data_IF_498059175696
#
_entry.id   IF_498059175696
#
_cell.length_a   1.000
_cell.length_b   1.000
_cell.length_c   1.000
_cell.angle_alpha   90.00
_cell.angle_beta   90.00
_cell.angle_gamma   90.00
#
_symmetry.space_group_name_H-M   'P 1'
#
loop_
_entity.id
_entity.type
_entity.pdbx_description
1 polymer ?
#
# COMPACT_ATOMS: atom_id res chain seq x y z
N UNK A 1 -10.15 -4.90 -26.90
CA UNK A 1 -9.53 -4.18 -26.01
C UNK A 1 -9.57 -4.03 -24.40
N UNK A 2 -9.30 -4.14 -23.54
CA UNK A 2 -9.82 -4.36 -21.83
C UNK A 2 -9.92 -2.94 -21.60
N UNK A 3 -11.21 -2.09 -21.18
CA UNK A 3 -11.08 -0.92 -20.65
C UNK A 3 -10.65 -0.66 -19.45
N UNK A 4 -10.06 -1.90 -18.62
CA UNK A 4 -10.25 -2.05 -16.78
C UNK A 4 -8.45 -1.67 -16.77
N UNK A 5 -7.76 -1.01 -15.89
CA UNK A 5 -6.80 -0.78 -16.07
C UNK A 5 -6.22 -1.40 -14.22
N UNK A 6 -4.80 -2.04 -14.33
CA UNK A 6 -4.41 -2.49 -12.85
C UNK A 6 -3.56 -0.87 -12.62
N UNK A 7 -4.20 -0.49 -11.03
CA UNK A 7 -3.27 0.39 -11.15
C UNK A 7 -1.78 -0.08 -9.92
N UNK A 8 -1.24 -0.21 -10.07
CA UNK A 8 0.04 -0.86 -9.37
C UNK A 8 0.56 0.24 -8.47
N UNK A 9 0.55 0.10 -7.10
CA UNK A 9 0.97 0.63 -5.44
C UNK A 9 1.88 0.31 -5.00
N UNK A 10 2.57 0.78 -4.10
CA UNK A 10 3.54 0.32 -3.02
C UNK A 10 3.17 0.86 -1.57
N UNK A 11 3.36 -0.30 -0.68
CA UNK A 11 3.28 0.59 0.47
C UNK A 11 4.38 0.30 1.11
N UNK A 12 5.23 1.07 1.57
CA UNK A 12 6.30 0.57 2.48
C UNK A 12 5.56 0.53 4.07
N UNK A 13 6.24 -0.71 4.73
CA UNK A 13 5.64 -0.12 6.43
C UNK A 13 7.44 -0.44 6.81
N UNK A 14 7.17 -0.25 8.32
CA UNK A 14 8.54 -0.50 9.04
C UNK A 14 8.75 -1.74 9.65
N UNK A 15 9.83 -1.97 9.80
CA UNK A 15 10.43 -3.41 9.98
C UNK A 15 9.61 -4.02 11.11
N UNK A 16 9.01 -3.15 12.29
CA UNK A 16 8.02 -3.29 13.58
C UNK A 16 6.93 -3.44 12.95
N UNK A 17 6.43 -3.52 12.14
CA UNK A 17 5.30 -3.85 11.41
C UNK A 17 4.28 -4.91 11.29
N UNK A 18 3.43 -5.35 11.80
CA UNK A 18 3.18 -6.75 11.50
C UNK A 18 2.41 -6.40 9.14
N UNK A 19 3.08 -7.06 8.96
CA UNK A 19 2.35 -7.00 7.16
C UNK A 19 1.15 -7.15 7.39
N UNK A 20 0.65 -8.45 7.78
CA UNK A 20 -0.64 -9.23 7.55
C UNK A 20 -1.72 -7.89 8.12
N UNK A 21 -1.74 -7.52 9.30
CA UNK A 21 -2.76 -6.47 10.09
C UNK A 21 -2.78 -5.25 9.08
N UNK A 22 -1.24 -4.83 8.40
CA UNK A 22 -1.42 -3.45 7.22
C UNK A 22 -2.11 -4.17 6.04
N UNK A 23 -2.22 -5.12 5.55
CA UNK A 23 -3.13 -6.02 4.06
C UNK A 23 -4.04 -6.17 4.61
N UNK A 24 -4.57 -6.51 5.86
CA UNK A 24 -6.04 -6.27 5.96
C UNK A 24 -6.62 -5.01 6.10
N UNK A 25 -5.66 -3.86 6.85
CA UNK A 25 -6.51 -2.58 7.05
C UNK A 25 -6.75 -2.30 5.20
N UNK A 26 -5.34 -2.37 4.87
CA UNK A 26 -5.54 -1.41 3.16
C UNK A 26 -6.13 -1.72 2.29
N UNK A 27 -7.13 -3.85 2.28
CA UNK A 27 -7.53 -3.93 1.46
C UNK A 27 -8.83 -3.68 2.06
N UNK A 28 -9.17 -3.46 3.38
CA UNK A 28 -10.62 -2.95 3.54
C UNK A 28 -10.87 -1.50 2.76
N UNK A 29 -9.54 -0.56 3.21
CA UNK A 29 -9.63 0.35 2.52
C UNK A 29 -9.81 0.72 1.13
N UNK A 30 -9.00 -0.26 0.41
CA UNK A 30 -9.13 0.40 -1.10
C UNK A 30 -10.46 -0.12 -1.48
N UNK A 31 -11.24 -1.22 -1.10
CA UNK A 31 -12.03 -1.72 -1.60
C UNK A 31 -13.56 -0.73 -1.47
N UNK A 32 -13.22 0.33 -0.65
CA UNK A 32 -14.11 1.37 -0.35
C UNK A 32 -13.83 2.57 -1.11
N UNK A 33 -12.99 2.42 -1.88
CA UNK A 33 -12.45 3.89 -2.90
C UNK A 33 -13.40 3.77 -4.05
N UNK A 34 -14.02 5.07 -4.55
CA UNK A 34 -14.92 5.10 -5.23
C UNK A 34 -14.09 4.46 -6.56
N UNK A 35 -15.12 4.06 -7.63
CA UNK A 35 -14.53 3.46 -9.01
C UNK A 35 -13.46 2.27 -8.80
N UNK A 36 -13.23 2.02 -7.68
CA UNK A 36 -12.18 0.35 -7.68
C UNK A 36 -13.12 -0.97 -7.85
N UNK A 37 -13.47 -1.32 -8.98
CA UNK A 37 -14.04 -2.79 -8.95
C UNK A 37 -13.84 -3.67 -8.37
N UNK A 38 -15.50 -4.37 -8.33
CA UNK A 38 -14.87 -5.37 -7.16
C UNK A 38 -14.71 -6.95 -7.93
N UNK A 39 -14.40 -7.09 -9.12
CA UNK A 39 -14.11 -8.26 -10.21
C UNK A 39 -13.69 -7.56 -10.97
N UNK A 40 -11.93 -7.76 -11.63
CA UNK A 40 -11.32 -8.49 -10.43
C UNK A 40 -10.95 -7.51 -8.91
N UNK A 41 -10.89 -8.22 -8.19
CA UNK A 41 -10.87 -7.76 -6.91
C UNK A 41 -9.56 -6.85 -6.77
N UNK A 42 -8.99 -6.39 -5.82
CA UNK A 42 -7.82 -5.13 -5.81
C UNK A 42 -7.10 -6.82 -4.75
N UNK A 43 -5.90 -6.32 -5.47
CA UNK A 43 -4.96 -7.43 -5.13
C UNK A 43 -3.76 -6.21 -3.46
N UNK A 44 -4.19 -6.97 -2.88
CA UNK A 44 -2.85 -6.46 -1.63
C UNK A 44 -2.02 -7.85 -0.92
N UNK A 45 -0.91 -7.62 -1.17
CA UNK A 45 -0.03 -8.40 -1.01
C UNK A 45 1.66 -8.39 -0.34
N UNK A 46 2.11 -9.07 -0.02
CA UNK A 46 3.91 -8.62 0.11
C UNK A 46 4.52 -8.71 -0.97
N UNK A 47 5.21 -7.67 -1.34
CA UNK A 47 5.75 -7.54 -2.44
C UNK A 47 7.09 -8.41 -2.05
N UNK A 48 7.69 -7.70 -1.40
CA UNK A 48 9.53 -7.52 -1.09
C UNK A 48 9.43 -7.19 0.14
N UNK A 49 11.00 -7.13 0.78
CA UNK A 49 11.14 -6.35 1.89
C UNK A 49 12.37 -5.98 1.83
N UNK A 50 12.93 -5.11 2.84
CA UNK A 50 14.55 -4.00 2.60
C UNK A 50 14.81 -3.93 3.33
N UNK A 51 15.69 -3.00 3.56
CA UNK A 51 16.48 -2.35 4.63
C UNK A 51 15.42 -1.66 5.21
N UNK A 52 14.56 -1.07 4.75
CA UNK A 52 13.07 0.02 5.62
C UNK A 52 12.69 -0.77 6.17
N UNK A 53 11.84 -2.39 5.60
CA UNK A 53 10.79 -2.73 6.44
C UNK A 53 10.30 -3.86 4.98
N UNK A 54 8.69 -3.62 5.20
CA UNK A 54 8.38 -4.55 4.47
C UNK A 54 7.38 -3.87 3.17
N UNK A 55 7.75 -4.11 2.06
CA UNK A 55 6.78 -3.35 0.69
C UNK A 55 5.34 -4.54 0.48
N UNK A 56 4.85 -4.05 0.61
CA UNK A 56 3.12 -4.65 0.53
C UNK A 56 3.06 -3.58 -0.86
N UNK A 57 2.47 -4.85 -1.96
CA UNK A 57 1.73 -4.29 -3.22
C UNK A 57 0.45 -3.78 -3.13
N UNK A 58 -0.20 -3.27 -3.55
CA UNK A 58 -1.58 -2.46 -3.20
C UNK A 58 -1.99 -2.25 -4.83
N UNK A 59 -2.65 -3.25 -5.07
CA UNK A 59 -3.06 -2.90 -6.80
C UNK A 59 -4.47 -3.00 -7.36
N UNK A 60 -5.29 -2.14 -7.03
CA UNK A 60 -6.66 -2.01 -7.58
C UNK A 60 -6.87 -2.03 -8.97
N UNK A 61 -8.00 -2.13 -9.24
CA UNK A 61 -8.27 -2.68 -10.35
C UNK A 61 -9.44 -1.27 -10.79
N UNK A 62 -9.27 -0.54 -11.45
CA UNK A 62 -10.84 0.43 -11.72
C UNK A 62 -10.82 0.49 -13.89
N UNK A 63 -11.74 1.44 -14.20
CA UNK A 63 -12.02 1.78 -15.82
C UNK A 63 -10.55 2.98 -15.94
N UNK A 64 -10.26 2.89 -17.48
CA UNK A 64 -9.32 4.03 -17.77
C UNK A 64 -9.77 5.11 -17.03
N UNK A 65 -10.68 5.61 -17.60
CA UNK A 65 -11.20 6.89 -17.65
C UNK A 65 -10.95 7.29 -15.81
N UNK A 66 -10.97 6.37 -14.97
CA UNK A 66 -10.50 6.78 -13.40
C UNK A 66 -9.45 6.46 -13.06
N UNK A 67 -8.36 6.13 -13.85
CA UNK A 67 -7.19 5.68 -13.40
C UNK A 67 -6.50 6.75 -12.38
N UNK A 68 -6.19 8.08 -12.66
CA UNK A 68 -5.72 8.56 -12.04
C UNK A 68 -6.37 9.24 -10.48
N UNK A 69 -7.86 8.90 -10.65
CA UNK A 69 -8.84 9.27 -9.56
C UNK A 69 -8.05 8.25 -8.79
N UNK A 70 -8.45 6.82 -8.75
CA UNK A 70 -7.85 5.57 -8.01
C UNK A 70 -6.75 5.69 -7.67
N UNK A 71 -5.45 6.00 -8.52
CA UNK A 71 -4.04 6.07 -8.25
C UNK A 71 -4.23 7.35 -6.91
N UNK A 72 -4.47 8.75 -7.34
CA UNK A 72 -4.49 9.22 -6.23
C UNK A 72 -5.30 8.78 -4.34
N UNK A 73 -6.49 8.39 -5.03
CA UNK A 73 -7.29 8.25 -3.45
C UNK A 73 -6.82 6.90 -2.65
N UNK A 74 -5.90 5.80 -3.66
CA UNK A 74 -4.74 4.77 -2.99
C UNK A 74 -4.67 4.87 -2.41
N UNK A 75 -3.42 5.79 -3.14
CA UNK A 75 -2.11 6.56 -2.08
C UNK A 75 -2.75 7.08 -0.90
N UNK A 76 -3.26 8.13 -0.71
CA UNK A 76 -4.00 8.75 -0.36
C UNK A 76 -4.86 7.65 1.53
N UNK A 77 -5.08 6.40 0.88
CA UNK A 77 -5.76 5.57 1.18
C UNK A 77 -4.72 4.56 2.12
N UNK A 78 -3.50 4.55 1.79
CA UNK A 78 -1.88 3.91 2.16
C UNK A 78 -1.32 4.75 3.18
N UNK A 79 -1.42 6.02 3.29
CA UNK A 79 -1.33 7.00 3.95
C UNK A 79 -2.10 7.40 5.20
N UNK A 80 -3.79 7.04 5.18
CA UNK A 80 -4.15 7.19 6.06
C UNK A 80 -4.40 5.99 7.03
N UNK A 81 -4.09 4.81 6.82
CA UNK A 81 -4.14 3.62 7.49
C UNK A 81 -3.34 3.57 8.24
N UNK A 82 -1.87 4.23 7.84
CA UNK A 82 -0.58 4.13 8.20
C UNK A 82 -0.65 5.05 9.44
N UNK A 83 -1.58 6.16 9.40
CA UNK A 83 -1.55 7.04 10.31
C UNK A 83 -2.40 6.44 11.34
N UNK A 84 -3.94 6.21 10.89
CA UNK A 84 -5.12 5.54 12.03
C UNK A 84 -4.46 4.36 12.46
N UNK A 85 -3.28 3.38 12.23
CA UNK A 85 -2.79 2.25 12.65
C UNK A 85 -1.93 2.93 13.16
N UNK A 86 -1.17 4.04 13.35
CA UNK A 86 0.15 4.65 14.08
C UNK A 86 0.97 3.75 14.03
N UNK A 87 1.09 3.58 13.13
CA UNK A 87 2.48 2.38 12.25
C UNK A 87 3.72 3.47 12.25
N UNK A 88 4.84 2.66 12.70
CA UNK A 88 6.40 3.46 12.72
C UNK A 88 6.67 3.72 11.66
N UNK A 89 7.34 4.90 11.34
CA UNK A 89 7.68 5.41 9.82
C UNK A 89 8.94 4.52 9.34
N UNK A 90 8.90 3.66 8.54
CA UNK A 90 9.67 3.16 7.84
C UNK A 90 11.19 3.86 8.02
N UNK A 91 11.91 3.05 8.31
CA UNK A 91 13.48 3.58 8.53
C UNK A 91 15.02 2.37 8.16
N UNK A 92 16.00 2.81 7.43
CA UNK A 92 16.96 1.60 7.18
C UNK A 92 17.46 1.59 8.41
N UNK A 93 17.52 0.18 8.82
CA UNK A 93 18.37 0.21 9.45
C UNK A 93 19.64 -0.77 9.18
N UNK A 94 20.44 -0.19 9.59
CA UNK A 94 21.58 -0.74 9.25
C UNK A 94 22.79 -0.15 10.29
N UNK A 95 24.19 -0.15 9.92
CA UNK A 95 25.06 0.07 11.18
C UNK A 95 25.25 1.41 11.48
N UNK A 96 24.76 2.47 10.70
CA UNK A 96 24.86 3.20 11.07
C UNK A 96 24.32 4.08 12.43
N UNK A 97 23.30 3.26 12.33
CA UNK A 97 22.70 3.70 13.48
C UNK A 97 23.85 3.75 14.62
N UNK A 98 24.32 3.68 14.17
CA UNK A 98 25.02 3.98 15.05
C UNK A 98 25.84 4.82 15.44
N UNK A 99 25.69 4.99 15.19
CA UNK A 99 26.50 5.87 15.33
C UNK A 99 26.22 6.91 15.39
N UNK A 100 25.82 6.36 15.29
CA UNK A 100 25.77 7.40 15.61
C UNK A 100 26.16 7.54 16.34
N UNK A 101 26.44 7.84 16.27
CA UNK A 101 26.89 7.62 16.63
C UNK A 101 26.76 7.49 16.40
#
# INVERSE_FOLDING_TARGET
TNPYRRVDLKAQVAHSVNPYDAIKRLSERVTKIPNVVANPAPSVEVLDFNAMGTVIAVRPFCHNNHYWQVYFDTNKAIVDVCSEANYAVPETRHALRQTGA
#
